data_IF_818631084208
#
_entry.id   IF_818631084208
#
_cell.length_a   1.000
_cell.length_b   1.000
_cell.length_c   1.000
_cell.angle_alpha   90.00
_cell.angle_beta   90.00
_cell.angle_gamma   90.00
#
_symmetry.space_group_name_H-M   'P 1'
#
loop_
_entity.id
_entity.type
_entity.pdbx_description
1 polymer ?
#
# COMPACT_ATOMS: atom_id res chain seq x y z
N UNK A 1 -9.73 17.54 -11.12
CA UNK A 1 -10.79 16.64 -10.44
C UNK A 1 -9.88 15.14 -10.37
N UNK A 2 -9.18 14.44 -11.26
CA UNK A 2 -8.67 13.05 -11.42
C UNK A 2 -7.69 12.61 -10.34
N UNK A 3 -6.53 13.96 -10.06
CA UNK A 3 -6.02 13.55 -9.12
C UNK A 3 -6.82 13.19 -7.34
N UNK A 4 -7.82 13.97 -7.31
CA UNK A 4 -8.57 13.75 -6.05
C UNK A 4 -9.53 12.57 -6.19
N UNK A 5 -9.74 11.68 -7.72
CA UNK A 5 -9.99 10.76 -7.53
C UNK A 5 -9.47 9.33 -7.09
N UNK A 6 -7.64 9.88 -7.71
CA UNK A 6 -6.78 9.06 -7.13
C UNK A 6 -6.68 8.43 -5.99
N UNK A 7 -6.16 9.53 -5.09
CA UNK A 7 -5.88 9.79 -3.60
C UNK A 7 -6.95 8.87 -3.12
N UNK A 8 -8.47 9.15 -3.40
CA UNK A 8 -9.88 8.83 -2.88
C UNK A 8 -9.50 7.38 -3.01
N UNK A 9 -8.93 7.04 -4.27
CA UNK A 9 -9.00 5.15 -4.43
C UNK A 9 -8.08 4.66 -3.78
N UNK A 10 -6.92 5.36 -3.93
CA UNK A 10 -5.55 4.95 -3.44
C UNK A 10 -5.79 4.85 -1.70
N UNK A 11 -6.87 5.48 -0.89
CA UNK A 11 -7.10 5.29 0.30
C UNK A 11 -7.75 4.07 1.03
N UNK A 12 -8.53 3.25 0.02
CA UNK A 12 -9.24 1.56 0.48
C UNK A 12 -8.44 1.02 0.29
N UNK A 13 -7.59 1.73 -0.97
CA UNK A 13 -6.66 0.39 -0.99
C UNK A 13 -5.08 0.44 0.14
N UNK A 14 -4.94 1.68 0.13
CA UNK A 14 -3.94 1.07 1.50
C UNK A 14 -4.84 0.88 2.99
N UNK A 15 -6.23 1.39 3.33
CA UNK A 15 -6.79 0.29 4.30
C UNK A 15 -6.97 -1.26 4.17
N UNK A 16 -7.20 -1.60 2.98
CA UNK A 16 -7.49 -3.26 2.89
C UNK A 16 -5.94 -3.59 3.28
N UNK A 17 -4.52 -3.28 2.19
CA UNK A 17 -3.59 -4.02 2.65
C UNK A 17 -3.35 -3.75 4.13
N UNK A 18 -3.45 -2.65 4.90
CA UNK A 18 -3.17 -2.50 6.25
C UNK A 18 -3.51 -3.63 7.01
N UNK A 19 -4.96 -4.07 6.81
CA UNK A 19 -5.72 -5.10 7.34
C UNK A 19 -5.20 -6.34 7.26
N UNK A 20 -4.86 -6.51 5.94
CA UNK A 20 -4.14 -7.96 5.75
C UNK A 20 -2.62 -7.77 6.05
N UNK A 21 -1.84 -6.88 6.45
CA UNK A 21 -0.60 -6.86 6.87
C UNK A 21 -0.72 -7.21 8.68
N UNK A 22 -1.64 -6.63 9.04
CA UNK A 22 -2.06 -6.61 10.30
C UNK A 22 -2.35 -8.34 10.64
N UNK A 23 -3.26 -9.16 9.54
CA UNK A 23 -4.01 -10.26 9.82
C UNK A 23 -2.80 -11.05 9.63
N UNK A 24 -1.93 -10.49 8.88
CA UNK A 24 -0.14 -11.40 8.67
C UNK A 24 0.26 -11.74 9.60
N UNK A 25 0.90 -10.42 10.47
CA UNK A 25 1.41 -10.12 11.44
C UNK A 25 1.39 -10.99 12.49
N UNK A 26 -0.52 -10.92 12.79
CA UNK A 26 -1.27 -11.97 13.75
C UNK A 26 -0.91 -13.65 13.82
N UNK A 27 -0.50 -14.12 12.65
CA UNK A 27 -0.25 -15.11 11.76
C UNK A 27 -2.04 -15.58 11.63
N UNK A 28 -2.83 -14.85 11.26
CA UNK A 28 -4.30 -15.33 10.97
C UNK A 28 -3.98 -15.81 9.40
N UNK A 29 -3.22 -14.85 8.66
CA UNK A 29 -2.96 -15.38 6.95
C UNK A 29 -1.66 -16.09 7.59
N UNK A 30 -1.83 -17.14 5.84
CA UNK A 30 -0.52 -18.06 5.39
C UNK A 30 0.73 -17.07 5.74
N UNK A 31 1.68 -17.65 6.02
CA UNK A 31 3.42 -16.55 5.79
C UNK A 31 3.79 -16.55 4.42
N UNK A 32 3.10 -17.23 3.47
CA UNK A 32 3.08 -17.23 1.77
C UNK A 32 2.41 -15.66 1.61
N UNK A 33 1.26 -15.51 2.01
CA UNK A 33 0.32 -14.15 2.00
C UNK A 33 1.21 -13.15 2.29
N UNK A 34 1.62 -13.03 3.58
CA UNK A 34 2.10 -11.89 4.22
C UNK A 34 3.28 -11.12 3.81
N UNK A 35 4.46 -12.39 3.07
CA UNK A 35 5.53 -12.21 1.72
C UNK A 35 4.91 -11.50 1.26
N UNK A 36 4.05 -11.64 0.54
CA UNK A 36 3.85 -10.84 -0.52
C UNK A 36 3.04 -9.66 -0.22
N UNK A 37 2.14 -9.44 0.45
CA UNK A 37 1.48 -8.37 1.03
C UNK A 37 2.88 -7.75 1.57
N UNK A 38 3.81 -7.87 2.34
CA UNK A 38 4.81 -6.95 2.50
C UNK A 38 5.57 -6.32 1.64
N UNK A 39 5.99 -7.47 0.34
CA UNK A 39 6.88 -6.73 -0.49
C UNK A 39 5.82 -5.43 -1.42
N UNK A 40 4.36 -6.06 -1.96
CA UNK A 40 3.94 -5.00 -2.77
C UNK A 40 4.19 -3.74 -1.79
N UNK A 41 3.30 -3.54 -0.27
CA UNK A 41 3.46 -2.82 0.16
C UNK A 41 4.45 -1.86 0.36
N UNK A 42 5.93 -2.74 0.26
CA UNK A 42 7.55 -1.86 0.07
C UNK A 42 7.70 -0.91 -1.13
N UNK A 43 7.20 -2.21 -2.44
CA UNK A 43 7.15 -0.97 -3.85
C UNK A 43 6.30 -0.08 -3.73
N UNK A 44 4.68 -0.50 -3.11
CA UNK A 44 3.69 0.88 -3.45
C UNK A 44 4.12 2.16 -2.69
N UNK A 45 5.21 1.63 -1.33
CA UNK A 45 5.47 3.23 -0.66
C UNK A 45 6.56 3.73 -1.61
N UNK A 46 7.48 3.10 -2.02
CA UNK A 46 8.60 3.39 -3.10
C UNK A 46 7.89 4.17 -4.35
N UNK A 47 6.88 3.79 -4.78
CA UNK A 47 5.94 4.40 -5.64
C UNK A 47 5.71 5.51 -5.42
N UNK A 48 5.09 5.78 -4.38
CA UNK A 48 4.23 6.89 -3.62
C UNK A 48 5.46 7.89 -3.22
N UNK A 49 6.08 7.56 -2.82
CA UNK A 49 7.24 8.27 -2.53
C UNK A 49 8.55 9.18 -3.37
N UNK A 50 8.34 8.45 -4.88
CA UNK A 50 8.54 8.63 -6.00
C UNK A 50 8.05 9.49 -6.77
N UNK A 51 6.56 9.45 -6.76
CA UNK A 51 5.78 10.72 -7.43
C UNK A 51 5.82 11.64 -6.61
N UNK A 52 5.98 11.52 -5.37
CA UNK A 52 6.05 12.26 -4.32
C UNK A 52 7.42 13.87 -4.06
N UNK A 53 8.17 12.46 -4.62
CA UNK A 53 9.57 13.52 -4.69
C UNK A 53 9.55 14.68 -6.58
N UNK A 54 8.98 13.58 -7.37
CA UNK A 54 8.76 14.27 -9.06
C UNK A 54 8.04 15.59 -8.94
N UNK A 55 7.32 15.76 -7.72
CA UNK A 55 6.34 17.11 -7.35
C UNK A 55 6.52 18.02 -7.21
N UNK A 56 7.87 18.11 -6.53
CA UNK A 56 8.86 19.15 -5.66
C UNK A 56 9.56 19.87 -6.91
N UNK A 57 10.05 19.37 -7.88
CA UNK A 57 11.15 20.06 -8.59
C UNK A 57 9.85 20.70 -10.40
#
# INVERSE_FOLDING_TARGET
MERKRLYRLLLPVVIILAILYTLGIMGVLPFAISYYVTIFMIFLFIFLRWEARMRRD
#
